data_IF_335430214143
#
_entry.id   IF_335430214143
#
_cell.length_a   1.000
_cell.length_b   1.000
_cell.length_c   1.000
_cell.angle_alpha   90.00
_cell.angle_beta   90.00
_cell.angle_gamma   90.00
#
_symmetry.space_group_name_H-M   'P 1'
#
loop_
_entity.id
_entity.type
_entity.pdbx_description
1 polymer ?
#
# COMPACT_ATOMS: atom_id res chain seq x y z
N UNK A 1 1.51 7.32 14.95
CA UNK A 1 1.77 6.67 13.94
C UNK A 1 0.34 6.25 12.98
N UNK A 2 0.51 6.86 11.80
CA UNK A 2 -0.93 6.40 10.74
C UNK A 2 -1.35 4.90 11.14
N UNK A 3 -2.20 4.84 11.73
CA UNK A 3 -3.03 3.43 11.93
C UNK A 3 -3.50 3.35 10.03
N UNK A 4 -2.64 1.86 9.57
CA UNK A 4 -3.61 1.66 8.78
C UNK A 4 -4.78 1.77 8.75
N UNK A 5 -5.53 2.51 7.83
CA UNK A 5 -6.87 3.01 7.91
C UNK A 5 -7.12 1.82 6.53
N UNK A 6 -7.54 0.80 7.21
CA UNK A 6 -8.10 -0.18 6.02
C UNK A 6 -9.55 0.15 6.21
N UNK A 7 -9.97 -0.43 4.61
CA UNK A 7 -11.11 -0.05 4.09
C UNK A 7 -12.47 -1.14 4.76
N UNK A 8 -12.22 -2.28 5.50
CA UNK A 8 -13.51 -2.52 6.35
C UNK A 8 -13.87 -1.21 7.45
N UNK A 9 -13.52 -0.40 7.79
CA UNK A 9 -14.37 0.95 8.58
C UNK A 9 -14.89 1.73 7.87
N UNK A 10 -15.40 1.32 6.43
CA UNK A 10 -16.35 2.12 5.35
C UNK A 10 -17.54 1.54 5.48
N UNK A 11 -18.40 2.39 5.68
CA UNK A 11 -19.48 1.67 5.22
C UNK A 11 -19.65 1.78 4.02
N UNK A 12 -20.61 0.62 3.29
CA UNK A 12 -20.75 -0.02 2.04
C UNK A 12 -21.30 1.68 1.04
N UNK A 13 -21.87 2.39 1.43
CA UNK A 13 -22.00 3.73 0.74
C UNK A 13 -20.45 4.55 0.20
N UNK A 14 -19.89 4.40 1.79
CA UNK A 14 -18.97 5.18 1.71
C UNK A 14 -17.34 4.70 0.74
N UNK A 15 -17.77 3.46 0.50
CA UNK A 15 -16.63 2.23 -0.09
C UNK A 15 -17.23 2.76 -1.32
N UNK A 16 -18.28 2.77 -1.95
CA UNK A 16 -19.10 2.97 -3.24
C UNK A 16 -18.57 4.13 -3.35
N UNK A 17 -18.97 5.57 -2.85
CA UNK A 17 -18.79 6.84 -3.18
C UNK A 17 -17.01 6.85 -3.62
N UNK A 18 -16.06 6.32 -2.53
CA UNK A 18 -14.39 6.25 -3.20
C UNK A 18 -14.32 5.27 -4.23
N UNK A 19 -15.08 4.46 -4.48
CA UNK A 19 -14.86 3.37 -6.13
C UNK A 19 -15.20 4.55 -7.07
N UNK A 20 -15.85 4.83 -7.08
CA UNK A 20 -16.95 6.00 -8.00
C UNK A 20 -15.53 6.62 -8.31
N UNK A 21 -15.83 7.63 -7.32
CA UNK A 21 -14.19 8.96 -7.80
C UNK A 21 -13.12 8.29 -8.32
N UNK A 22 -12.37 7.10 -8.04
CA UNK A 22 -11.14 6.50 -8.40
C UNK A 22 -12.07 5.79 -9.89
N UNK A 23 -13.03 5.26 -10.23
CA UNK A 23 -13.43 4.89 -11.33
C UNK A 23 -13.60 6.00 -12.51
N UNK A 24 -14.10 7.02 -12.23
CA UNK A 24 -14.56 8.16 -13.03
C UNK A 24 -13.25 9.01 -13.42
N UNK A 25 -12.07 8.74 -12.73
CA UNK A 25 -10.70 9.71 -12.83
C UNK A 25 -9.57 8.80 -13.32
N UNK A 26 -9.66 8.26 -13.95
CA UNK A 26 -8.10 6.97 -14.32
C UNK A 26 -7.83 7.76 -16.01
N UNK A 27 -6.36 7.31 -16.33
CA UNK A 27 -5.40 7.69 -17.16
C UNK A 27 -5.48 5.91 -17.79
N UNK A 28 -5.80 5.42 -18.83
CA UNK A 28 -5.16 4.04 -19.37
C UNK A 28 -3.87 4.64 -19.88
N UNK A 29 -2.85 3.52 -19.62
CA UNK A 29 -1.65 3.75 -20.07
C UNK A 29 -1.45 1.99 -21.48
N UNK A 30 -0.42 2.42 -22.28
CA UNK A 30 -0.36 1.46 -23.57
C UNK A 30 -0.39 -0.13 -22.20
N UNK A 31 0.37 -0.51 -21.60
CA UNK A 31 0.40 -1.49 -20.44
C UNK A 31 -0.68 -1.91 -20.05
N UNK A 32 -2.07 -1.69 -20.08
CA UNK A 32 -3.32 -1.81 -19.71
C UNK A 32 -3.60 -1.41 -17.68
N UNK A 33 -2.24 -0.97 -17.40
CA UNK A 33 -2.34 -0.53 -16.33
C UNK A 33 -3.18 1.14 -16.40
N UNK A 34 -4.26 1.35 -15.19
CA UNK A 34 -5.02 2.10 -15.17
C UNK A 34 -4.59 3.38 -13.74
N UNK A 35 -4.01 4.06 -14.04
CA UNK A 35 -3.62 5.14 -13.06
C UNK A 35 -4.51 6.53 -12.37
N UNK A 36 -4.41 6.76 -11.58
CA UNK A 36 -4.78 8.56 -11.10
C UNK A 36 -4.47 9.84 -11.89
N UNK A 37 -4.80 10.54 -12.72
CA UNK A 37 -4.25 11.87 -12.60
C UNK A 37 -3.86 12.58 -11.39
N UNK A 38 -2.54 13.20 -11.89
CA UNK A 38 -2.27 14.31 -10.89
C UNK A 38 -2.29 14.14 -9.00
N UNK A 39 -1.93 12.68 -8.99
CA UNK A 39 -1.84 12.36 -7.52
C UNK A 39 -0.65 11.34 -7.74
N UNK A 40 0.64 11.78 -7.07
CA UNK A 40 1.81 10.85 -6.71
C UNK A 40 1.70 9.85 -5.96
N UNK A 41 0.32 9.83 -5.16
CA UNK A 41 -0.26 8.74 -4.40
C UNK A 41 -1.43 8.18 -4.89
N UNK A 42 -2.00 6.80 -5.34
CA UNK A 42 -3.17 6.55 -5.35
C UNK A 42 -4.13 6.83 -4.56
N UNK A 43 -3.74 7.34 -3.69
CA UNK A 43 -4.82 7.97 -2.71
C UNK A 43 -5.66 8.68 -2.84
N UNK A 44 -7.09 8.18 -2.27
CA UNK A 44 -8.81 8.51 -2.24
C UNK A 44 -8.73 9.80 -1.08
N UNK A 45 -9.28 10.89 -0.94
CA UNK A 45 -9.86 11.05 0.68
C UNK A 45 -11.16 11.13 0.71
N UNK A 46 -11.14 10.95 1.76
CA UNK A 46 -12.97 10.88 2.44
C UNK A 46 -12.88 11.35 3.74
N UNK A 47 -13.30 12.45 4.49
CA UNK A 47 -13.82 13.26 5.72
C UNK A 47 -12.52 13.27 6.48
N UNK A 48 -11.81 13.93 5.48
CA UNK A 48 -10.33 14.21 5.71
C UNK A 48 -9.29 13.10 6.25
N UNK A 49 -9.74 12.18 5.44
CA UNK A 49 -8.96 10.49 5.53
C UNK A 49 -8.56 10.16 4.55
N UNK A 50 -6.89 9.76 4.30
CA UNK A 50 -6.42 9.39 2.92
C UNK A 50 -6.88 8.12 2.88
N UNK A 51 -7.07 7.19 1.79
CA UNK A 51 -7.09 6.07 1.73
C UNK A 51 -6.44 5.43 0.67
N UNK A 52 -5.80 4.13 0.33
CA UNK A 52 -5.23 3.27 -0.49
C UNK A 52 -6.39 3.12 -1.49
N UNK A 53 -6.02 3.96 -2.66
CA UNK A 53 -7.30 3.52 -4.10
C UNK A 53 -7.03 2.08 -4.66
N UNK A 54 -6.03 1.14 -4.95
CA UNK A 54 -5.90 -0.01 -5.02
C UNK A 54 -6.96 -1.11 -4.22
N UNK A 55 -6.71 -0.89 -2.98
CA UNK A 55 -7.87 -1.55 -1.39
C UNK A 55 -9.11 -1.32 -1.33
N UNK A 56 -9.37 0.11 -2.19
CA UNK A 56 -10.43 0.58 -2.48
C UNK A 56 -11.36 -0.42 -3.60
N UNK A 57 -10.42 -0.08 -4.67
CA UNK A 57 -10.75 -1.16 -5.96
C UNK A 57 -11.20 -2.63 -5.85
N UNK A 58 -10.08 -3.14 -4.63
CA UNK A 58 -10.11 -4.52 -4.69
C UNK A 58 -11.91 -5.01 -3.72
N UNK A 59 -11.36 -4.10 -2.43
CA UNK A 59 -12.53 -4.48 -1.63
C UNK A 59 -13.89 -4.10 -2.59
N UNK A 60 -14.18 -2.91 -3.17
CA UNK A 60 -15.23 -3.23 -4.52
C UNK A 60 -15.89 -4.24 -5.24
N UNK A 61 -14.71 -4.15 -6.16
CA UNK A 61 -15.10 -5.42 -6.96
C UNK A 61 -14.88 -6.20 -6.73
N UNK A 62 -14.17 -7.07 -5.73
CA UNK A 62 -13.34 -8.02 -5.32
C UNK A 62 -14.21 -8.57 -4.43
N UNK A 63 -14.76 -7.47 -3.18
CA UNK A 63 -15.14 -8.11 -2.42
C UNK A 63 -14.22 -8.01 -0.88
N UNK A 64 -14.61 -8.01 0.50
CA UNK A 64 -13.26 -7.63 1.59
C UNK A 64 -12.27 -8.51 1.70
N UNK A 65 -11.07 -7.41 1.66
CA UNK A 65 -10.27 -7.77 1.98
C UNK A 65 -9.72 -8.94 3.19
N UNK A 66 -9.72 -9.89 3.05
CA UNK A 66 -9.36 -11.24 4.45
C UNK A 66 -8.14 -10.11 5.56
N UNK A 67 -8.65 -10.82 6.97
CA UNK A 67 -8.01 -10.17 7.91
C UNK A 67 -6.55 -11.20 7.39
N UNK A 68 -5.28 -10.02 7.43
CA UNK A 68 -4.11 -10.63 7.25
C UNK A 68 -3.50 -10.82 5.95
N UNK A 69 -4.40 -10.44 4.57
CA UNK A 69 -3.93 -10.43 2.98
C UNK A 69 -4.02 -8.61 3.31
N UNK A 70 -2.80 -8.90 1.75
CA UNK A 70 -2.34 -7.72 1.24
C UNK A 70 -2.62 -7.69 -0.57
N UNK A 71 -2.71 -6.58 -0.62
CA UNK A 71 -2.99 -6.20 -2.05
C UNK A 71 -1.81 -6.48 -2.72
N UNK A 72 -1.68 -7.90 -3.74
CA UNK A 72 -0.88 -7.44 -5.00
C UNK A 72 -0.89 -6.78 -6.06
N UNK A 73 -0.13 -6.65 -6.34
CA UNK A 73 0.13 -5.79 -8.12
C UNK A 73 0.59 -6.63 -8.90
N UNK A 74 0.21 -7.69 -9.49
CA UNK A 74 0.50 -8.23 -10.98
C UNK A 74 1.14 -7.60 -11.58
N UNK A 75 0.44 -6.32 -11.91
CA UNK A 75 1.58 -5.47 -12.91
C UNK A 75 2.51 -4.77 -12.41
N UNK A 76 3.12 -5.21 -11.11
CA UNK A 76 4.20 -4.52 -10.54
C UNK A 76 4.47 -2.73 -10.28
N UNK A 77 3.08 -2.21 -10.59
CA UNK A 77 2.91 -0.78 -10.24
C UNK A 77 2.03 -0.77 -9.00
N UNK A 78 2.71 -0.04 -8.25
CA UNK A 78 2.07 0.52 -7.19
C UNK A 78 0.83 1.46 -6.80
N UNK A 79 0.81 2.36 -7.95
CA UNK A 79 -0.01 3.29 -8.41
C UNK A 79 -1.00 2.90 -9.26
N UNK A 80 -0.84 1.37 -9.67
CA UNK A 80 -2.13 1.07 -10.47
C UNK A 80 -3.36 0.69 -9.64
N UNK A 81 -4.62 0.81 -10.17
CA UNK A 81 -5.86 0.84 -9.22
C UNK A 81 -6.84 -0.08 -11.02
N UNK A 82 -6.35 -0.98 -11.46
CA UNK A 82 -7.22 -1.83 -12.28
C UNK A 82 -7.36 -2.65 -11.81
N UNK A 83 -8.61 -3.53 -11.48
CA UNK A 83 -9.10 -4.30 -10.89
C UNK A 83 -8.20 -5.48 -11.32
N UNK A 84 -8.02 -5.68 -12.41
CA UNK A 84 -7.77 -6.88 -12.94
C UNK A 84 -6.61 -7.12 -13.00
N UNK A 85 -5.23 -5.87 -12.41
CA UNK A 85 -4.19 -6.34 -12.05
C UNK A 85 -3.83 -6.18 -10.73
N UNK A 86 -4.80 -6.16 -9.94
CA UNK A 86 -4.91 -6.00 -8.30
C UNK A 86 -5.56 -7.83 -7.57
N UNK A 87 -4.69 -8.50 -6.60
CA UNK A 87 -5.20 -9.35 -6.39
C UNK A 87 -4.98 -9.30 -4.44
N UNK A 88 -6.06 -9.63 -3.54
CA UNK A 88 -6.22 -9.68 -2.36
C UNK A 88 -5.14 -11.39 -2.02
N UNK A 89 -4.07 -11.52 -1.58
CA UNK A 89 -3.28 -12.49 -1.37
C UNK A 89 -3.02 -12.16 0.64
N UNK A 90 -2.50 -13.78 0.82
CA UNK A 90 -1.66 -13.28 1.87
C UNK A 90 -0.14 -13.18 1.97
N UNK A 91 -0.18 -12.76 3.41
CA UNK A 91 1.44 -11.97 3.42
C UNK A 91 2.46 -12.78 3.00
N UNK A 92 2.58 -13.91 2.81
CA UNK A 92 3.32 -15.04 2.77
C UNK A 92 3.40 -15.03 0.80
N UNK A 93 2.60 -15.49 0.19
CA UNK A 93 2.30 -15.54 -1.18
C UNK A 93 2.71 -14.42 -1.62
N UNK A 94 2.48 -13.17 -1.40
CA UNK A 94 3.05 -11.37 -1.73
C UNK A 94 4.41 -11.54 -1.44
N UNK A 95 5.20 -12.14 -0.56
CA UNK A 95 6.58 -12.28 -0.15
C UNK A 95 7.46 -12.78 -1.42
N UNK A 96 6.63 -14.41 -1.29
CA UNK A 96 6.76 -15.45 -2.53
C UNK A 96 7.05 -14.65 -4.00
N UNK A 97 5.92 -14.32 -4.63
CA UNK A 97 6.17 -13.32 -5.38
C UNK A 97 7.22 -12.40 -5.74
N UNK A 98 7.83 -11.59 -4.79
CA UNK A 98 8.40 -10.96 -4.74
C UNK A 98 10.20 -11.49 -6.00
N UNK A 99 10.11 -11.09 -6.85
CA UNK A 99 11.73 -11.51 -7.27
C UNK A 99 12.54 -10.28 -7.05
N UNK A 100 14.19 -11.23 -7.26
CA UNK A 100 14.87 -10.28 -6.60
C UNK A 100 15.47 -8.41 -7.30
N UNK A 101 14.74 -8.66 -8.20
CA UNK A 101 14.81 -7.18 -9.01
C UNK A 101 14.03 -6.40 -8.34
N UNK A 102 13.18 -6.13 -7.47
CA UNK A 102 11.93 -5.72 -6.75
C UNK A 102 12.71 -5.81 -5.19
N UNK A 103 13.26 -6.16 -4.70
CA UNK A 103 13.96 -5.76 -3.50
C UNK A 103 14.98 -4.85 -3.53
N UNK A 104 14.20 -3.28 -3.44
CA UNK A 104 14.73 -2.19 -2.75
C UNK A 104 16.01 -2.63 -2.27
N UNK A 105 17.30 -2.36 -2.64
CA UNK A 105 18.58 -2.48 -1.80
C UNK A 105 18.97 -2.08 -0.78
N UNK A 106 17.66 -0.58 -0.24
CA UNK A 106 17.37 -0.37 1.17
C UNK A 106 17.58 -1.89 2.60
N UNK A 107 17.23 -2.73 1.92
CA UNK A 107 17.23 -4.04 2.58
C UNK A 107 18.72 -4.43 2.63
N UNK A 108 19.76 -4.02 2.07
CA UNK A 108 21.03 -4.72 2.06
C UNK A 108 21.81 -3.95 2.45
N UNK A 109 22.11 -2.49 2.71
CA UNK A 109 22.35 -1.38 3.25
C UNK A 109 22.45 -1.48 5.08
N UNK A 110 21.30 -2.66 5.24
CA UNK A 110 20.51 -2.24 7.01
C UNK A 110 21.36 -3.89 7.65
N UNK A 111 22.07 -4.48 6.31
CA UNK A 111 22.57 -5.53 6.76
C UNK A 111 24.06 -5.61 6.93
N UNK A 112 24.85 -4.63 5.68
CA UNK A 112 25.96 -4.45 5.81
C UNK A 112 26.67 -3.32 7.01
N UNK A 113 25.58 -2.14 7.21
CA UNK A 113 26.38 -1.12 8.13
C UNK A 113 25.97 -1.48 9.27
N UNK A 114 24.97 -2.11 9.67
CA UNK A 114 24.54 -2.34 11.13
C UNK A 114 24.02 -1.46 12.01
N UNK A 115 22.62 -2.05 12.79
CA UNK A 115 21.99 -0.81 13.28
C UNK A 115 22.24 0.08 13.86
N UNK A 116 23.87 0.44 14.48
CA UNK A 116 24.22 1.52 15.19
C UNK A 116 24.56 2.70 14.46
N UNK A 117 24.93 2.72 13.08
CA UNK A 117 25.53 3.53 12.66
C UNK A 117 24.84 4.62 11.56
N UNK A 118 23.78 4.96 11.71
CA UNK A 118 22.89 5.17 10.66
C UNK A 118 22.36 7.13 11.33
N UNK A 119 22.58 7.79 10.21
CA UNK A 119 22.84 9.32 10.53
C UNK A 119 21.59 10.04 10.87
N UNK A 120 20.26 9.25 10.84
CA UNK A 120 18.77 10.13 10.58
C UNK A 120 17.92 9.21 11.65
N UNK A 121 18.85 8.55 12.36
CA UNK A 121 17.95 7.68 13.57
C UNK A 121 18.95 7.51 14.78
N UNK A 122 18.63 8.58 15.81
CA UNK A 122 19.05 8.33 17.11
C UNK A 122 18.51 7.50 17.97
N UNK A 123 18.83 6.62 18.71
CA UNK A 123 18.32 5.53 19.64
C UNK A 123 17.28 6.00 20.55
N UNK A 124 16.40 4.95 19.83
CA UNK A 124 14.68 5.08 20.84
C UNK A 124 15.42 5.13 22.14
N UNK A 125 14.77 6.06 22.93
CA UNK A 125 14.81 6.62 24.22
C UNK A 125 13.88 5.46 24.82
N UNK A 126 14.33 4.07 25.07
CA UNK A 126 13.18 3.34 26.01
C UNK A 126 12.87 3.80 27.29
N UNK A 127 11.39 4.43 28.09
CA UNK A 127 11.23 4.78 29.19
C UNK A 127 11.96 4.31 30.02
N UNK A 128 13.11 3.81 30.06
CA UNK A 128 14.30 3.37 31.38
C UNK A 128 15.37 3.63 30.75
N UNK A 129 16.08 4.91 31.49
CA UNK A 129 17.02 5.60 31.01
C UNK A 129 18.30 4.45 31.11
N UNK A 130 19.27 4.93 30.23
CA UNK A 130 20.54 4.52 30.07
C UNK A 130 21.16 3.60 31.09
N UNK A 131 21.58 2.51 30.89
CA UNK A 131 22.81 2.13 31.92
C UNK A 131 23.79 1.82 31.27
N UNK A 132 25.06 2.11 31.62
CA UNK A 132 26.33 2.66 31.23
C UNK A 132 26.77 1.08 30.10
#
# INVERSE_FOLDING_TARGET
MPLEIRAEHLSHQDLALLAERIWTQWVARPDGCLMMPGRSSNAVSLRGQQWRGHRIIVEYFKGPIPEGFVVDHLCRRPDCVNPFHLEAVPADENLRRVTTSQIQPKSVWWAEAGYEKHPYWPPRRNAKGVTA
#
